data_IF_399452925358
#
_entry.id   IF_399452925358
#
_cell.length_a   1.000
_cell.length_b   1.000
_cell.length_c   1.000
_cell.angle_alpha   90.00
_cell.angle_beta   90.00
_cell.angle_gamma   90.00
#
_symmetry.space_group_name_H-M   'P 1'
#
loop_
_entity.id
_entity.type
_entity.pdbx_description
1 polymer ?
#
# COMPACT_ATOMS: atom_id res chain seq x y z
N UNK A 1 -18.18 -10.97 2.36
CA UNK A 1 -17.40 -10.60 2.06
C UNK A 1 -16.49 -9.56 2.71
N UNK A 2 -15.26 -9.32 2.97
CA UNK A 2 -14.31 -7.86 3.86
C UNK A 2 -14.26 -7.27 2.20
N UNK A 3 -14.10 -6.06 2.68
CA UNK A 3 -13.58 -5.00 2.11
C UNK A 3 -12.29 -3.95 2.51
N UNK A 4 -11.09 -4.39 2.00
CA UNK A 4 -9.58 -3.84 2.71
C UNK A 4 -9.54 -2.94 1.53
N UNK A 5 -9.67 -1.71 2.39
CA UNK A 5 -8.47 -0.31 2.02
C UNK A 5 -7.37 -0.37 2.66
N UNK A 6 -6.35 -0.07 1.91
CA UNK A 6 -4.89 -0.27 2.21
C UNK A 6 -3.85 0.60 1.11
N UNK A 7 -3.31 1.21 2.41
CA UNK A 7 -2.26 2.09 1.43
C UNK A 7 -0.75 1.62 2.08
N UNK A 8 0.35 2.16 1.20
CA UNK A 8 1.35 1.77 0.69
C UNK A 8 2.33 2.47 1.14
N UNK A 9 3.13 2.31 2.23
CA UNK A 9 4.76 3.08 2.17
C UNK A 9 5.78 2.90 1.70
N UNK A 10 7.02 2.97 1.09
CA UNK A 10 7.98 2.21 0.47
C UNK A 10 9.13 3.02 0.46
N UNK A 11 10.13 2.66 0.69
CA UNK A 11 11.72 3.49 0.74
C UNK A 11 12.16 3.39 -1.09
N UNK A 12 12.61 4.10 -1.45
CA UNK A 12 13.59 4.06 -3.08
C UNK A 12 15.03 3.86 -2.75
N UNK A 13 15.67 3.98 -3.37
CA UNK A 13 16.96 3.47 -4.11
C UNK A 13 17.29 4.44 -4.09
N UNK A 14 18.89 4.70 -3.45
CA UNK A 14 19.39 5.89 -3.27
C UNK A 14 19.78 6.65 -4.39
N UNK A 15 19.92 5.91 -6.01
CA UNK A 15 20.02 6.79 -7.10
C UNK A 15 20.11 5.06 -8.50
N UNK A 16 19.78 5.43 -9.43
CA UNK A 16 19.81 4.69 -10.67
C UNK A 16 20.66 3.73 -10.69
N UNK A 17 21.46 3.67 -10.01
CA UNK A 17 22.88 2.60 -10.40
C UNK A 17 22.72 1.37 -9.13
N UNK A 18 21.48 2.03 -8.01
CA UNK A 18 21.06 0.92 -7.02
C UNK A 18 20.28 0.43 -7.08
N UNK A 19 19.65 0.59 -8.43
CA UNK A 19 17.67 0.41 -8.69
C UNK A 19 18.00 -1.19 -8.81
N UNK A 20 17.45 -2.21 -8.37
CA UNK A 20 17.26 -3.80 -8.24
C UNK A 20 16.60 -3.70 -9.64
N UNK A 21 16.91 -4.46 -10.51
CA UNK A 21 16.30 -4.56 -11.60
C UNK A 21 15.91 -6.30 -12.60
N UNK A 22 16.64 -7.21 -11.78
CA UNK A 22 16.14 -8.58 -11.44
C UNK A 22 15.31 -9.19 -9.79
N UNK A 23 14.36 -10.25 -10.17
CA UNK A 23 13.79 -10.22 -10.88
C UNK A 23 12.75 -9.62 -11.63
N UNK A 24 12.39 -8.54 -11.24
CA UNK A 24 11.71 -7.23 -11.28
C UNK A 24 12.41 -5.47 -10.89
N UNK A 25 12.43 -4.26 -12.33
CA UNK A 25 12.99 -3.23 -11.79
C UNK A 25 11.78 -2.65 -10.81
N UNK A 26 12.63 -2.51 -9.32
CA UNK A 26 12.02 -2.30 -8.28
C UNK A 26 11.91 -1.03 -8.04
N UNK A 27 11.19 -0.28 -8.55
CA UNK A 27 10.55 1.53 -7.94
C UNK A 27 10.47 1.64 -6.70
N UNK A 28 10.04 0.75 -6.20
CA UNK A 28 10.44 0.82 -4.51
C UNK A 28 10.63 -0.10 -3.67
N UNK A 29 10.96 -0.25 -1.89
CA UNK A 29 10.58 -1.09 -1.54
C UNK A 29 9.72 -1.12 -0.51
N UNK A 30 8.57 -2.09 -0.29
CA UNK A 30 7.93 -1.66 1.10
C UNK A 30 8.44 -1.91 2.52
N UNK A 31 7.46 -0.65 3.16
CA UNK A 31 8.36 -0.38 4.40
C UNK A 31 7.22 -0.47 5.55
N UNK A 32 5.81 -0.10 4.81
CA UNK A 32 4.49 -0.28 6.18
C UNK A 32 3.30 -0.29 4.91
N UNK A 33 2.51 -1.22 5.38
CA UNK A 33 1.27 -1.76 5.24
C UNK A 33 0.03 -1.17 6.11
N UNK A 34 -0.72 -0.14 5.77
CA UNK A 34 -1.76 0.22 6.43
C UNK A 34 -2.88 -0.12 5.76
N UNK A 35 -3.69 -0.99 6.68
CA UNK A 35 -4.86 -1.04 5.82
C UNK A 35 -6.49 -1.05 7.33
N UNK A 36 -7.46 -0.93 6.67
CA UNK A 36 -8.72 -0.52 7.62
C UNK A 36 -9.61 -1.87 6.35
N UNK A 37 -10.01 -2.91 7.57
CA UNK A 37 -11.36 -3.79 7.22
C UNK A 37 -12.84 -3.47 7.09
N UNK A 38 -13.52 -3.15 6.20
CA UNK A 38 -15.01 -2.72 6.29
C UNK A 38 -15.77 -4.72 6.18
N UNK A 39 -16.90 -4.14 6.74
CA UNK A 39 -17.51 -5.51 6.30
C UNK A 39 -18.98 -5.31 4.80
N UNK A 40 -19.50 -5.85 4.58
CA UNK A 40 -20.69 -6.13 2.93
C UNK A 40 -21.62 -5.10 3.47
N UNK A 41 -21.41 -3.83 4.69
CA UNK A 41 -22.37 -2.92 4.74
C UNK A 41 -21.02 -1.33 4.77
N UNK A 42 -19.78 -1.86 4.51
CA UNK A 42 -18.72 -0.68 4.30
C UNK A 42 -18.38 0.14 6.07
N UNK A 43 -19.03 -0.83 6.61
CA UNK A 43 -18.98 -0.38 8.34
C UNK A 43 -17.48 -0.97 8.59
N UNK A 44 -16.14 0.07 9.60
CA UNK A 44 -15.49 -0.31 9.48
C UNK A 44 -15.47 -1.25 10.72
N UNK A 45 -14.46 -2.31 10.90
CA UNK A 45 -14.51 -3.74 11.56
C UNK A 45 -13.06 -3.72 12.51
N UNK A 46 -12.14 -3.08 11.79
CA UNK A 46 -10.60 -3.24 12.29
C UNK A 46 -9.64 -2.52 11.43
N UNK A 47 -8.68 -2.79 12.17
CA UNK A 47 -7.62 -2.05 11.92
C UNK A 47 -6.49 -2.59 11.60
N UNK A 48 -4.84 -2.40 10.28
CA UNK A 48 -3.96 -3.17 10.66
C UNK A 48 -3.02 -1.95 10.29
N UNK A 49 -1.71 -2.13 10.87
CA UNK A 49 -0.30 -1.56 10.61
C UNK A 49 0.71 -2.52 10.78
N UNK A 50 1.31 -2.82 9.30
CA UNK A 50 2.77 -3.45 9.49
C UNK A 50 3.78 -2.54 8.97
N UNK A 51 5.21 -2.70 9.99
CA UNK A 51 6.28 -2.36 9.27
C UNK A 51 7.14 -2.80 8.86
N UNK A 52 8.21 -2.80 7.74
CA UNK A 52 8.85 -4.05 7.15
C UNK A 52 10.14 -3.42 6.85
N UNK A 53 11.01 -4.09 7.26
CA UNK A 53 12.52 -4.12 7.03
C UNK A 53 12.95 -4.59 5.73
N UNK A 54 13.23 -3.35 5.36
CA UNK A 54 13.72 -3.55 3.80
C UNK A 54 14.90 -4.13 3.52
N UNK A 55 14.75 -5.13 2.76
CA UNK A 55 16.26 -5.66 2.49
C UNK A 55 17.35 -5.82 1.33
N UNK A 56 16.56 -4.99 0.40
CA UNK A 56 17.42 -4.03 -0.92
C UNK A 56 17.94 -2.56 -0.50
N UNK A 57 16.66 -1.81 -0.10
CA UNK A 57 16.94 -0.15 0.10
C UNK A 57 16.68 -0.21 1.64
N UNK A 58 18.25 -0.61 2.21
CA UNK A 58 18.32 -1.27 3.73
C UNK A 58 18.28 0.29 4.44
N UNK A 59 18.41 1.81 3.66
CA UNK A 59 19.11 2.43 4.10
C UNK A 59 17.92 3.76 3.56
N UNK A 60 16.85 4.36 5.06
CA UNK A 60 16.07 5.42 4.10
C UNK A 60 16.65 6.38 3.37
N UNK A 61 15.70 6.65 2.19
CA UNK A 61 15.45 8.04 1.32
C UNK A 61 15.30 9.00 2.38
N UNK A 62 15.99 10.31 2.78
CA UNK A 62 15.73 11.52 2.78
C UNK A 62 14.56 12.08 2.75
N UNK A 63 13.87 12.14 1.87
CA UNK A 63 12.87 12.02 1.21
C UNK A 63 11.70 11.22 1.79
N UNK A 64 12.13 10.10 1.31
CA UNK A 64 10.55 9.17 2.39
C UNK A 64 10.79 9.54 3.88
N UNK A 65 11.77 9.51 4.55
CA UNK A 65 11.84 9.75 6.17
C UNK A 65 11.18 11.29 6.33
N UNK A 66 11.07 12.57 5.38
CA UNK A 66 10.24 13.61 5.43
C UNK A 66 8.76 13.50 5.47
N UNK A 67 8.78 12.55 4.22
CA UNK A 67 7.52 12.05 3.81
C UNK A 67 6.00 11.73 4.75
N UNK A 68 6.50 10.53 5.60
CA UNK A 68 6.12 9.26 5.85
C UNK A 68 6.20 9.88 7.64
N UNK A 69 7.50 10.16 7.94
CA UNK A 69 7.71 10.06 9.47
C UNK A 69 8.73 8.63 9.55
N UNK A 70 8.57 7.95 8.91
CA UNK A 70 9.21 6.49 9.07
C UNK A 70 10.62 6.68 9.00
N UNK A 71 11.58 5.99 9.82
CA UNK A 71 12.98 6.42 10.05
C UNK A 71 13.98 5.04 10.16
N UNK A 72 14.67 4.57 10.07
CA UNK A 72 15.60 3.66 10.01
C UNK A 72 15.84 2.88 11.54
N UNK A 73 15.68 3.52 12.74
CA UNK A 73 14.99 3.56 14.25
C UNK A 73 14.12 2.41 14.30
N UNK A 74 12.71 2.60 13.56
CA UNK A 74 11.65 2.52 13.36
C UNK A 74 11.41 1.08 13.06
N UNK A 75 11.87 0.98 11.94
CA UNK A 75 11.60 -0.65 11.48
C UNK A 75 12.99 -1.47 11.75
N UNK A 76 13.87 -0.88 12.51
CA UNK A 76 14.93 -1.70 13.18
C UNK A 76 14.31 -2.33 14.45
N UNK A 77 13.26 -1.36 15.17
CA UNK A 77 12.93 -1.44 16.44
C UNK A 77 11.49 -2.80 15.99
N UNK A 78 11.33 -2.64 14.58
CA UNK A 78 8.96 -2.74 14.68
C UNK A 78 9.30 -3.26 13.38
N UNK A 79 10.25 -3.70 12.33
CA UNK A 79 10.42 -3.94 11.31
C UNK A 79 10.41 -5.22 11.40
N UNK A 80 9.01 -6.54 10.53
CA UNK A 80 9.57 -7.51 9.95
C UNK A 80 10.01 -7.51 8.71
N UNK A 81 10.28 -9.01 8.17
CA UNK A 81 10.44 -9.46 6.86
C UNK A 81 9.11 -8.98 6.31
N UNK A 82 9.42 -8.71 4.96
CA UNK A 82 8.15 -8.77 4.07
C UNK A 82 7.35 -9.64 3.76
N UNK A 83 7.71 -10.91 3.53
CA UNK A 83 7.04 -12.17 3.53
C UNK A 83 5.86 -12.36 4.48
N UNK A 84 6.65 -12.30 5.50
CA UNK A 84 6.10 -12.54 7.43
C UNK A 84 4.85 -11.28 7.23
N UNK A 85 5.12 -10.24 6.92
CA UNK A 85 4.28 -8.85 6.88
C UNK A 85 3.04 -9.18 5.84
N UNK A 86 3.47 -9.27 4.61
CA UNK A 86 2.23 -10.06 3.49
C UNK A 86 1.40 -11.21 4.13
N UNK A 87 1.83 -11.98 4.59
CA UNK A 87 1.08 -13.23 4.60
C UNK A 87 0.48 -12.87 6.70
N UNK A 88 0.91 -12.09 7.13
CA UNK A 88 0.17 -11.38 8.19
C UNK A 88 -1.25 -11.14 8.39
N UNK A 89 -0.48 -9.68 6.64
CA UNK A 89 -1.84 -8.90 6.08
C UNK A 89 -3.00 -9.75 5.09
N UNK A 90 -2.80 -11.00 4.30
CA UNK A 90 -2.85 -11.89 3.95
C UNK A 90 -4.39 -12.33 4.75
N UNK A 91 -3.72 -13.27 5.86
CA UNK A 91 -4.25 -13.92 6.99
C UNK A 91 -5.47 -13.19 7.56
N UNK A 92 -4.69 -11.47 8.03
CA UNK A 92 -5.70 -10.77 8.77
C UNK A 92 -7.14 -10.45 7.68
N UNK A 93 -7.06 -10.58 6.04
CA UNK A 93 -7.97 -9.90 5.18
C UNK A 93 -9.06 -11.17 5.47
N UNK A 94 -8.70 -12.34 5.89
CA UNK A 94 -9.87 -13.22 5.69
C UNK A 94 -9.94 -14.30 4.42
N UNK A 95 -11.23 -14.61 4.65
CA UNK A 95 -11.07 -15.89 3.33
C UNK A 95 -11.96 -15.12 1.90
N UNK A 96 -12.46 -14.16 2.26
CA UNK A 96 -13.35 -13.44 1.38
C UNK A 96 -13.12 -12.32 1.29
N UNK A 97 -12.75 -11.41 0.40
CA UNK A 97 -11.91 -9.97 0.37
C UNK A 97 -12.11 -9.10 -1.19
N UNK A 98 -12.21 -7.96 -1.21
CA UNK A 98 -11.92 -7.52 -2.22
C UNK A 98 -10.70 -6.23 -1.82
N UNK A 99 -9.75 -5.80 -2.46
CA UNK A 99 -8.78 -4.25 -2.03
C UNK A 99 -9.69 -3.57 -2.97
N UNK A 100 -9.51 -2.20 -2.14
CA UNK A 100 -9.50 -0.77 -2.77
C UNK A 100 -7.91 -0.11 -2.22
N UNK A 101 -8.18 0.58 -3.27
CA UNK A 101 -6.53 1.64 -3.12
C UNK A 101 -7.56 2.98 -3.29
N UNK A 102 -6.72 4.33 -2.44
CA UNK A 102 -6.71 5.68 -3.26
C UNK A 102 -5.65 5.74 -4.60
N UNK A 103 -6.44 5.26 -5.64
CA UNK A 103 -5.04 5.30 -6.73
C UNK A 103 -4.83 3.86 -7.05
N UNK A 104 -4.24 3.83 -7.88
CA UNK A 104 -3.88 2.50 -8.27
C UNK A 104 -2.87 2.23 -8.32
N UNK A 105 -1.61 3.07 -7.68
CA UNK A 105 -0.44 2.95 -7.78
C UNK A 105 0.39 1.74 -6.59
N UNK A 106 -0.25 1.42 -5.47
CA UNK A 106 -0.25 0.87 -4.57
C UNK A 106 -0.35 -0.20 -5.12
N UNK A 107 -0.72 -1.36 -5.85
CA UNK A 107 -1.15 -2.45 -6.17
C UNK A 107 0.46 -2.97 -7.62
N UNK A 108 0.42 -2.12 -8.36
CA UNK A 108 2.04 -2.65 -9.12
C UNK A 108 2.70 -2.18 -8.08
N UNK A 109 3.04 -1.78 -6.87
CA UNK A 109 4.05 -1.80 -5.75
C UNK A 109 4.04 -3.13 -4.81
N UNK A 110 3.05 -3.45 -4.56
CA UNK A 110 2.42 -4.70 -4.29
C UNK A 110 2.69 -5.78 -4.74
N UNK A 111 2.41 -5.91 -6.47
CA UNK A 111 3.13 -6.99 -7.08
C UNK A 111 4.38 -7.16 -7.74
N UNK A 112 5.45 -5.96 -7.06
CA UNK A 112 6.66 -5.73 -7.63
C UNK A 112 7.23 -6.55 -5.84
N UNK A 113 7.24 -6.10 -5.00
CA UNK A 113 7.60 -6.29 -3.65
C UNK A 113 7.12 -8.09 -3.66
N UNK A 114 5.98 -8.75 -3.97
CA UNK A 114 5.75 -10.05 -4.04
C UNK A 114 6.68 -10.74 -5.01
N UNK A 115 6.73 -10.38 -6.36
CA UNK A 115 7.64 -11.19 -7.25
C UNK A 115 8.79 -11.16 -6.70
N UNK A 116 9.72 -9.77 -5.83
CA UNK A 116 10.85 -9.68 -5.55
C UNK A 116 11.53 -10.86 -4.22
N UNK A 117 10.07 -11.32 -3.49
CA UNK A 117 10.43 -12.23 -2.85
C UNK A 117 9.71 -13.28 -3.11
N UNK A 118 9.50 -13.75 -4.51
CA UNK A 118 8.65 -15.16 -5.05
C UNK A 118 7.86 -15.62 -4.31
N UNK A 119 7.10 -14.83 -3.92
CA UNK A 119 5.52 -14.70 -3.53
C UNK A 119 4.14 -14.89 -5.12
N UNK A 120 3.72 -15.54 -4.69
CA UNK A 120 2.86 -16.22 -6.29
C UNK A 120 1.88 -14.91 -5.99
N UNK A 121 1.59 -14.42 -7.22
CA UNK A 121 0.72 -13.35 -7.27
C UNK A 121 -0.84 -13.58 -8.34
N UNK A 122 -0.70 -15.07 -8.43
CA UNK A 122 -2.09 -16.05 -9.41
C UNK A 122 -3.67 -15.12 -8.41
N UNK A 123 -3.67 -15.51 -7.06
CA UNK A 123 -4.47 -15.38 -6.08
C UNK A 123 -4.83 -14.39 -5.21
N UNK A 124 -4.19 -12.76 -6.27
CA UNK A 124 -4.38 -12.09 -5.81
C UNK A 124 -5.79 -11.59 -6.22
N UNK A 125 -7.12 -10.34 -5.14
CA UNK A 125 -7.85 -10.33 -5.40
C UNK A 125 -8.90 -9.48 -6.49
N UNK A 126 -9.99 -8.98 -6.98
CA UNK A 126 -10.22 -7.69 -7.15
C UNK A 126 -9.85 -6.64 -6.17
N UNK A 127 -9.75 -5.08 -7.20
CA UNK A 127 -8.86 -4.44 -6.58
C UNK A 127 -9.69 -3.16 -7.24
N UNK A 128 -10.15 -2.57 -6.36
CA UNK A 128 -11.36 -1.35 -6.81
C UNK A 128 -9.96 0.73 -6.20
N UNK A 129 -10.45 0.98 -7.48
CA UNK A 129 -9.52 2.22 -7.63
C UNK A 129 -10.58 3.23 -6.79
N UNK A 130 -10.69 3.59 -5.98
CA UNK A 130 -11.61 3.99 -4.88
C UNK A 130 -11.81 6.22 -5.19
N UNK A 131 -9.98 6.62 -6.30
CA UNK A 131 -10.24 7.83 -6.76
C UNK A 131 -10.99 8.00 -7.85
N UNK A 132 -11.11 6.77 -8.83
CA UNK A 132 -11.76 7.14 -9.68
C UNK A 132 -13.32 6.74 -9.52
N UNK A 133 -13.18 5.72 -9.07
CA UNK A 133 -15.27 6.16 -8.20
C UNK A 133 -15.45 7.18 -8.00
N UNK A 134 -15.26 8.02 -7.07
CA UNK A 134 -14.83 9.19 -6.68
C UNK A 134 -15.17 10.33 -7.65
N UNK A 135 -14.46 10.29 -8.64
CA UNK A 135 -14.29 11.43 -9.14
C UNK A 135 -15.79 11.25 -10.22
N UNK A 136 -15.51 10.43 -10.62
CA UNK A 136 -16.67 9.59 -11.43
C UNK A 136 -17.79 9.57 -11.04
N UNK A 137 -18.44 9.05 -10.41
CA UNK A 137 -19.82 9.27 -9.27
C UNK A 137 -20.33 10.03 -8.87
N UNK A 138 -19.19 10.52 -7.55
CA UNK A 138 -19.74 11.97 -6.95
C UNK A 138 -19.00 13.17 -7.41
N UNK A 139 -18.19 13.44 -7.98
CA UNK A 139 -17.66 14.68 -8.92
C UNK A 139 -18.40 14.59 -10.43
N UNK A 140 -18.82 13.69 -10.76
CA UNK A 140 -19.64 13.53 -11.79
C UNK A 140 -18.32 14.04 -13.49
N UNK A 141 -16.98 13.75 -13.10
CA UNK A 141 -15.90 13.87 -13.71
C UNK A 141 -14.68 13.30 -13.79
N UNK A 142 -13.42 13.50 -14.65
CA UNK A 142 -12.58 12.85 -15.23
C UNK A 142 -11.51 13.26 -14.27
N UNK A 143 -11.59 14.39 -13.17
CA UNK A 143 -10.43 15.30 -12.80
C UNK A 143 -9.65 14.47 -11.29
N UNK A 144 -8.68 13.46 -11.56
CA UNK A 144 -8.42 12.79 -10.00
C UNK A 144 -8.10 13.90 -8.95
N UNK A 145 -8.70 13.39 -7.82
CA UNK A 145 -7.99 14.03 -6.90
C UNK A 145 -7.25 13.81 -6.05
N UNK A 146 -6.87 14.45 -5.44
CA UNK A 146 -5.77 13.85 -3.98
C UNK A 146 -7.22 13.60 -2.75
N UNK A 147 -6.13 12.49 -1.92
CA UNK A 147 -7.46 12.31 -1.07
C UNK A 147 -8.34 13.28 0.25
N UNK A 148 -6.77 14.20 0.14
CA UNK A 148 -7.20 15.14 1.31
C UNK A 148 -8.33 16.21 0.50
N UNK A 149 -7.58 16.52 -0.94
CA UNK A 149 -9.13 17.40 -1.31
C UNK A 149 -10.11 16.65 -1.28
N UNK A 150 -10.61 15.27 -1.55
CA UNK A 150 -11.26 14.30 -1.92
C UNK A 150 -12.55 14.38 -0.42
N UNK A 151 -11.56 14.55 0.58
CA UNK A 151 -12.49 15.04 1.60
C UNK A 151 -13.01 16.65 2.28
N UNK A 152 -12.01 17.30 1.56
CA UNK A 152 -12.72 18.61 1.84
C UNK A 152 -13.42 18.96 0.97
N UNK A 153 -13.66 18.21 0.33
CA UNK A 153 -14.79 18.85 -1.11
C UNK A 153 -16.11 17.88 -0.43
N UNK A 154 -16.16 17.15 0.49
CA UNK A 154 -16.94 16.20 0.68
C UNK A 154 -17.46 16.88 2.22
N UNK A 155 -17.06 17.51 2.92
CA UNK A 155 -16.97 18.26 3.88
C UNK A 155 -18.02 19.72 3.21
N UNK A 156 -17.56 20.08 2.43
CA UNK A 156 -18.46 21.30 1.75
C UNK A 156 -19.93 21.21 1.14
N UNK A 157 -20.35 19.59 1.32
CA UNK A 157 -21.49 19.61 0.74
C UNK A 157 -22.53 18.99 1.83
#
# INVERSE_FOLDING_TARGET
>A
MNYIIFDLEWNQPADERSTVQDPVYLNGEIIEIGAVKLDDQFCPKDELRLYITPKYYTRMHQEIVVLTGIKDKLLAEKGIPFPEAYQKFIDWCGDEYAFMTWSMNDMPMLVDNMILHGIDISDLPECYDVQRIFCREIMRGNTLYSLETALTLLKER
#
